data_IF_855897229842
#
_entry.id   IF_855897229842
#
_cell.length_a   1.000
_cell.length_b   1.000
_cell.length_c   1.000
_cell.angle_alpha   90.00
_cell.angle_beta   90.00
_cell.angle_gamma   90.00
#
_symmetry.space_group_name_H-M   'P 1'
#
loop_
_entity.id
_entity.type
_entity.pdbx_description
1 polymer ?
#
# COMPACT_ATOMS: atom_id res chain seq x y z
N UNK A 1 4.92 13.82 18.90
CA UNK A 1 4.93 13.01 18.61
C UNK A 1 5.64 12.60 18.00
N UNK A 2 6.88 11.74 17.99
CA UNK A 2 7.94 11.42 16.75
C UNK A 2 6.95 11.11 15.67
N UNK A 3 7.37 11.04 13.82
CA UNK A 3 7.19 11.08 13.33
C UNK A 3 7.80 9.40 12.57
N UNK A 4 6.86 8.64 12.25
CA UNK A 4 7.24 7.42 11.45
C UNK A 4 7.46 7.48 10.26
N UNK A 5 8.54 6.86 9.91
CA UNK A 5 8.82 7.49 8.56
C UNK A 5 7.84 6.19 7.45
N UNK A 6 7.75 4.84 7.79
CA UNK A 6 6.60 3.90 7.67
C UNK A 6 5.08 4.46 7.17
N UNK A 7 4.85 4.92 8.47
CA UNK A 7 3.28 5.96 8.79
C UNK A 7 3.33 6.66 7.61
N UNK A 8 4.22 7.92 7.36
CA UNK A 8 4.37 9.18 6.34
C UNK A 8 3.77 8.06 5.03
N UNK A 9 4.79 7.51 5.03
CA UNK A 9 5.07 7.49 3.43
C UNK A 9 3.76 6.10 2.84
N UNK A 10 3.10 5.65 4.12
CA UNK A 10 1.83 4.20 3.51
C UNK A 10 0.88 5.70 3.52
N UNK A 11 0.96 6.11 3.82
CA UNK A 11 -0.30 7.72 4.10
C UNK A 11 -0.27 8.24 2.53
N UNK A 12 0.93 8.68 2.36
CA UNK A 12 1.29 9.33 0.95
C UNK A 12 0.82 8.52 0.30
N UNK A 13 1.11 6.90 -0.10
CA UNK A 13 0.79 6.16 -0.87
C UNK A 13 -0.89 5.73 -0.99
N UNK A 14 -1.60 5.99 -0.06
CA UNK A 14 -2.92 5.89 0.12
C UNK A 14 -3.43 6.86 -0.57
N UNK A 15 -2.93 8.25 -0.50
CA UNK A 15 -3.67 9.38 -0.85
C UNK A 15 -3.31 9.19 -2.62
N UNK A 16 -2.35 8.91 -2.98
CA UNK A 16 -2.06 8.35 -4.66
C UNK A 16 -2.87 7.40 -5.04
N UNK A 17 -3.23 6.51 -4.32
CA UNK A 17 -4.37 5.44 -4.56
C UNK A 17 -5.87 6.01 -4.54
N UNK A 18 -5.94 6.59 -4.14
CA UNK A 18 -6.95 7.66 -4.11
C UNK A 18 -7.34 8.45 -5.23
N UNK A 19 -5.86 9.50 -5.31
CA UNK A 19 -6.37 9.93 -7.03
C UNK A 19 -5.98 9.33 -8.43
N UNK A 20 -5.37 8.21 -8.13
CA UNK A 20 -5.61 7.30 -9.04
C UNK A 20 -6.79 6.61 -9.01
N UNK A 21 -7.42 6.26 -8.34
CA UNK A 21 -8.93 5.63 -8.29
C UNK A 21 -10.03 6.39 -8.94
N UNK A 22 -9.62 7.72 -9.04
CA UNK A 22 -10.83 8.56 -8.88
C UNK A 22 -10.89 9.15 -11.00
N UNK A 23 -9.46 9.18 -11.31
CA UNK A 23 -9.37 8.81 -12.60
C UNK A 23 -9.94 7.64 -13.06
N UNK A 24 -9.39 6.56 -12.77
CA UNK A 24 -9.90 5.39 -12.84
C UNK A 24 -11.34 5.30 -13.24
N UNK A 25 -12.46 5.73 -12.21
CA UNK A 25 -13.87 5.89 -12.12
C UNK A 25 -14.39 6.72 -13.26
N UNK A 26 -13.77 8.48 -12.74
CA UNK A 26 -14.22 9.49 -13.04
C UNK A 26 -14.38 9.33 -15.11
N UNK A 27 -12.59 9.29 -14.91
CA UNK A 27 -12.13 9.51 -16.73
C UNK A 27 -12.24 8.26 -17.62
N UNK A 28 -12.32 6.68 -16.67
CA UNK A 28 -12.11 6.01 -17.81
C UNK A 28 -13.06 5.12 -17.81
N UNK A 29 -14.29 5.09 -16.98
CA UNK A 29 -15.32 4.86 -16.24
C UNK A 29 -15.29 2.82 -16.00
N UNK A 30 -13.97 3.08 -15.10
CA UNK A 30 -13.35 1.12 -14.90
C UNK A 30 -14.18 1.70 -13.19
N UNK A 31 -15.05 0.34 -13.23
CA UNK A 31 -15.34 0.52 -11.80
C UNK A 31 -15.33 -1.37 -11.30
N UNK A 32 -14.89 -1.83 -11.75
CA UNK A 32 -14.60 -3.38 -10.82
C UNK A 32 -13.10 -3.40 -10.32
N UNK A 33 -12.35 -3.16 -11.36
CA UNK A 33 -10.69 -3.50 -10.91
C UNK A 33 -10.24 -2.01 -9.53
N UNK A 34 -10.96 -1.23 -10.39
CA UNK A 34 -10.73 -0.17 -9.51
C UNK A 34 -11.00 0.06 -8.35
N UNK A 35 -12.20 -1.05 -8.00
CA UNK A 35 -12.63 -1.16 -5.92
C UNK A 35 -11.52 -2.17 -5.68
N UNK A 36 -10.65 -3.24 -6.33
CA UNK A 36 -9.63 -4.08 -5.84
C UNK A 36 -8.35 -3.07 -5.77
N UNK A 37 -8.11 -2.36 -6.20
CA UNK A 37 -6.91 -1.20 -6.38
C UNK A 37 -6.86 -0.07 -5.62
N UNK A 38 -8.56 0.01 -4.90
CA UNK A 38 -8.18 1.10 -3.58
C UNK A 38 -8.72 0.63 -2.36
N UNK A 39 -9.03 -0.72 -2.59
CA UNK A 39 -9.55 -1.48 -1.21
C UNK A 39 -7.81 -1.98 -0.54
N UNK A 40 -6.95 -2.08 -1.57
CA UNK A 40 -6.00 -3.22 -1.17
C UNK A 40 -4.77 -1.87 -1.34
N UNK A 41 -5.05 -0.70 -2.23
CA UNK A 41 -3.90 0.07 -1.82
C UNK A 41 -4.04 1.22 -0.50
N UNK A 42 -5.63 1.22 0.15
CA UNK A 42 -5.87 2.03 1.08
C UNK A 42 -5.78 1.21 1.95
N UNK A 43 -5.89 0.07 2.19
CA UNK A 43 -5.34 -0.92 3.09
C UNK A 43 -4.04 -0.88 3.82
N UNK A 44 -3.06 -0.83 3.12
CA UNK A 44 -1.88 -0.52 3.16
C UNK A 44 -1.31 0.43 4.61
N UNK A 45 -1.68 1.42 4.60
CA UNK A 45 -1.48 2.77 5.01
C UNK A 45 -2.49 2.55 6.46
N UNK A 46 -4.05 2.20 6.29
CA UNK A 46 -4.54 1.78 7.25
C UNK A 46 -4.46 0.91 8.63
N UNK A 47 -3.16 -0.29 7.89
CA UNK A 47 -3.01 -1.50 8.79
C UNK A 47 -1.53 -0.82 9.49
N UNK A 48 -0.90 0.08 8.43
CA UNK A 48 0.09 0.54 9.04
C UNK A 48 0.01 1.29 10.70
N UNK A 49 -0.90 2.05 9.95
CA UNK A 49 -1.41 3.01 11.53
C UNK A 49 -1.91 2.30 12.00
N UNK A 50 -2.68 1.26 12.61
CA UNK A 50 -3.54 0.33 13.82
C UNK A 50 -1.87 -0.47 14.02
N UNK A 51 -0.82 -0.51 13.37
CA UNK A 51 0.66 -1.59 13.64
C UNK A 51 0.95 -0.46 14.81
N UNK A 52 1.33 1.17 14.66
CA UNK A 52 1.79 1.79 15.69
C UNK A 52 0.87 2.27 16.63
N UNK A 53 -0.11 1.84 16.32
CA UNK A 53 -1.07 2.17 18.18
C UNK A 53 -1.27 0.80 18.81
N UNK A 54 -0.50 -0.12 17.81
CA UNK A 54 -0.40 -1.61 18.81
C UNK A 54 -0.04 -2.23 20.35
N UNK A 55 -0.43 -2.58 20.69
CA UNK A 55 -0.04 -3.12 22.41
C UNK A 55 1.22 -3.80 22.49
N UNK A 56 1.47 -4.54 21.66
CA UNK A 56 2.65 -5.23 21.87
C UNK A 56 3.24 -5.87 20.22
N UNK A 57 4.47 -6.31 20.97
CA UNK A 57 5.23 -6.32 19.28
C UNK A 57 4.62 -7.52 18.34
N UNK A 58 4.15 -8.31 19.01
CA UNK A 58 3.16 -9.63 18.09
C UNK A 58 2.38 -8.92 17.08
N UNK A 59 1.55 -7.95 18.14
CA UNK A 59 0.17 -7.00 17.20
C UNK A 59 0.86 -6.06 16.11
N UNK A 60 2.04 -5.55 16.60
CA UNK A 60 2.66 -4.63 15.63
C UNK A 60 3.25 -5.46 14.35
N UNK A 61 3.79 -6.93 14.50
CA UNK A 61 3.85 -7.46 13.83
C UNK A 61 2.91 -8.26 12.72
N UNK A 62 1.62 -8.48 13.26
CA UNK A 62 0.70 -8.64 12.58
C UNK A 62 -0.13 -8.06 11.74
N UNK A 63 -0.08 -6.68 11.89
CA UNK A 63 -0.12 -5.61 11.43
C UNK A 63 0.10 -4.76 10.43
N UNK A 64 1.79 -5.14 10.67
CA UNK A 64 2.72 -4.80 9.42
C UNK A 64 2.76 -6.16 8.41
N UNK A 65 2.28 -7.25 8.70
CA UNK A 65 2.47 -8.41 8.11
C UNK A 65 0.90 -8.14 7.00
N UNK A 66 0.14 -7.82 7.32
CA UNK A 66 -1.62 -7.76 6.87
C UNK A 66 -0.66 -6.32 5.18
N UNK A 67 -0.34 -4.92 5.82
CA UNK A 67 -0.09 -4.30 5.26
C UNK A 67 0.72 -4.67 4.00
N UNK A 68 2.03 -5.53 4.31
CA UNK A 68 2.56 -5.83 3.49
C UNK A 68 1.97 -7.24 2.09
N UNK A 69 1.19 -7.97 2.92
CA UNK A 69 0.11 -8.35 1.92
C UNK A 69 -0.69 -7.96 0.91
N UNK A 70 -1.13 -6.65 1.84
CA UNK A 70 -2.20 -5.37 0.87
C UNK A 70 -1.26 -4.89 0.06
N UNK A 71 0.33 -4.51 0.25
CA UNK A 71 1.33 -4.13 -0.76
C UNK A 71 1.52 -4.80 -2.34
N UNK A 72 1.29 -6.16 -1.77
CA UNK A 72 1.88 -6.92 -3.07
C UNK A 72 0.60 -7.24 -3.69
N UNK A 73 -0.48 -7.48 -3.13
CA UNK A 73 -2.04 -7.20 -3.71
C UNK A 73 -2.29 -5.83 -4.55
N UNK A 74 -1.54 -4.89 -4.26
CA UNK A 74 -2.21 -3.39 -4.98
C UNK A 74 -1.02 -3.33 -6.23
N UNK A 75 -0.16 -4.14 -5.94
CA UNK A 75 1.04 -4.53 -6.97
C UNK A 75 0.54 -5.23 -7.98
N UNK A 76 -0.30 -6.09 -7.82
CA UNK A 76 -0.96 -6.56 -8.81
C UNK A 76 -2.24 -6.14 -9.44
N UNK A 77 -2.63 -5.01 -8.67
CA UNK A 77 -3.50 -4.39 -9.64
C UNK A 77 -3.35 -3.48 -10.08
N UNK A 78 -2.27 -2.73 -10.14
CA UNK A 78 -1.51 -2.34 -10.75
C UNK A 78 -0.90 -2.86 -11.82
N UNK A 79 -0.18 -3.66 -12.19
CA UNK A 79 0.16 -4.47 -13.09
C UNK A 79 -1.08 -4.89 -14.29
N UNK A 80 -2.10 -5.31 -13.35
CA UNK A 80 -3.30 -5.30 -13.95
C UNK A 80 -3.75 -4.00 -15.10
N UNK A 81 -4.49 -2.93 -14.10
CA UNK A 81 -4.27 -1.88 -15.10
C UNK A 81 -3.46 -0.80 -15.99
N UNK A 82 -2.32 -1.46 -15.18
CA UNK A 82 -1.56 -0.88 -16.42
C UNK A 82 -1.32 -1.91 -18.03
N UNK A 83 -1.42 -3.14 -17.98
CA UNK A 83 -1.63 -3.78 -18.96
C UNK A 83 -2.80 -3.91 -19.92
N UNK A 84 -3.77 -3.67 -19.20
CA UNK A 84 -5.22 -3.93 -19.80
C UNK A 84 -5.42 -1.98 -20.53
N UNK A 85 -4.11 -1.28 -20.34
CA UNK A 85 -3.93 0.20 -20.86
C UNK A 85 -5.69 1.11 -19.81
N UNK A 86 -5.69 0.52 -18.81
CA UNK A 86 -6.65 1.19 -17.78
C UNK A 86 -6.03 2.24 -17.12
N UNK A 87 -4.45 2.18 -17.18
CA UNK A 87 -3.77 3.13 -16.18
C UNK A 87 -2.68 3.51 -17.43
N UNK A 88 -2.38 5.00 -17.15
CA UNK A 88 -1.30 5.17 -17.92
C UNK A 88 0.13 4.79 -17.45
N UNK A 89 0.78 4.12 -17.84
CA UNK A 89 1.88 3.88 -18.03
C UNK A 89 2.98 4.35 -16.90
N UNK A 90 3.18 5.91 -17.36
CA UNK A 90 3.72 7.01 -16.14
C UNK A 90 3.48 6.69 -14.62
N UNK A 91 2.09 6.70 -14.76
CA UNK A 91 1.68 6.42 -13.39
C UNK A 91 1.56 5.21 -12.61
N UNK A 92 1.46 4.23 -13.65
CA UNK A 92 1.56 2.89 -13.08
C UNK A 92 2.80 2.17 -12.56
N UNK A 93 3.91 3.16 -13.37
CA UNK A 93 5.43 2.83 -12.68
C UNK A 93 5.71 3.66 -11.34
N UNK A 94 4.97 4.26 -10.84
CA UNK A 94 5.32 5.46 -10.09
C UNK A 94 4.54 4.50 -8.85
N UNK A 95 3.65 4.00 -9.20
CA UNK A 95 2.75 3.58 -8.25
C UNK A 95 3.33 2.03 -8.15
N UNK A 96 3.78 0.87 -9.40
CA UNK A 96 4.87 0.33 -8.78
C UNK A 96 5.95 0.27 -7.74
N UNK A 97 6.44 1.32 -8.13
CA UNK A 97 7.95 1.70 -7.58
C UNK A 97 7.92 1.90 -6.42
N UNK A 98 6.31 2.23 -5.61
CA UNK A 98 6.75 3.11 -4.44
C UNK A 98 5.81 1.79 -3.35
N UNK A 99 5.17 0.59 -4.20
CA UNK A 99 4.80 -1.01 -3.80
C UNK A 99 6.33 -1.50 -3.11
N UNK A 100 7.39 -1.71 -4.16
CA UNK A 100 8.27 -2.13 -4.22
C UNK A 100 9.42 -1.32 -3.07
N UNK A 101 9.38 -0.09 -2.52
CA UNK A 101 9.69 0.68 -1.55
C UNK A 101 9.06 0.19 -0.42
N UNK A 102 7.65 0.62 -0.18
CA UNK A 102 6.79 -0.01 0.87
C UNK A 102 7.17 -1.79 1.37
N UNK A 103 7.01 -2.72 0.35
CA UNK A 103 7.08 -3.85 0.26
C UNK A 103 8.78 -4.09 1.38
N UNK A 104 9.73 -3.13 0.69
CA UNK A 104 11.13 -3.28 1.21
C UNK A 104 11.34 -3.00 2.93
N UNK A 105 10.53 -1.96 2.94
CA UNK A 105 10.45 -1.37 4.43
C UNK A 105 10.10 -2.15 5.67
N UNK A 106 8.59 -2.37 4.85
CA UNK A 106 8.08 -3.37 5.86
C UNK A 106 8.50 -4.47 6.16
N UNK A 107 9.42 -5.12 5.35
CA UNK A 107 10.29 -6.94 5.55
C UNK A 107 11.01 -6.64 6.62
N UNK A 108 11.65 -4.96 6.01
CA UNK A 108 13.26 -4.53 7.31
C UNK A 108 12.55 -4.47 8.62
N UNK A 109 11.48 -4.10 8.22
CA UNK A 109 10.71 -3.64 10.17
C UNK A 109 10.49 -4.80 11.02
N UNK A 110 10.14 -5.44 9.93
CA UNK A 110 9.24 -6.99 10.35
C UNK A 110 10.32 -7.58 11.13
N UNK A 111 11.32 -8.24 10.46
CA UNK A 111 12.31 -8.67 10.77
C UNK A 111 13.26 -8.37 11.55
N UNK A 112 13.20 -7.03 11.76
CA UNK A 112 14.35 -6.51 13.21
C UNK A 112 12.98 -6.48 14.07
N UNK A 113 11.73 -6.48 14.41
CA UNK A 113 11.54 -6.46 15.25
C UNK A 113 11.32 -8.12 16.23
N UNK A 114 11.52 -9.09 14.67
CA UNK A 114 11.15 -10.43 15.43
C UNK A 114 12.57 -10.72 16.22
N UNK A 115 13.60 -10.08 15.47
CA UNK A 115 15.03 -10.56 16.13
C UNK A 115 15.15 -9.60 17.69
N UNK A 116 14.40 -8.50 17.73
CA UNK A 116 14.12 -7.62 18.99
C UNK A 116 13.50 -8.35 19.76
N UNK A 117 12.40 -9.30 19.57
CA UNK A 117 11.26 -10.02 20.48
C UNK A 117 12.13 -11.30 21.55
#
# INVERSE_FOLDING_TARGET
MKQSIIGEKSFLFSLQVVQSYKTLVFSKKEYVLSKQFLRSGTSVGANVSEALYGQSSKDFISKLSIARKEANETKYWVQLLKMSAMMNEMEANQLLEKCEELLRMLTAIILTTRSNS
#
